data_IF_657684250372
#
_entry.id   IF_657684250372
#
_cell.length_a   1.000
_cell.length_b   1.000
_cell.length_c   1.000
_cell.angle_alpha   90.00
_cell.angle_beta   90.00
_cell.angle_gamma   90.00
#
_symmetry.space_group_name_H-M   'P 1'
#
loop_
_entity.id
_entity.type
_entity.pdbx_description
1 polymer ?
#
# COMPACT_ATOMS: atom_id res chain seq x y z
N UNK A 1 -17.84 37.07 -16.40
CA UNK A 1 -17.43 35.36 -16.45
C UNK A 1 -17.34 34.58 -15.35
N UNK A 2 -18.74 34.42 -14.56
CA UNK A 2 -18.68 34.35 -13.15
C UNK A 2 -18.34 32.36 -13.60
N UNK A 3 -17.00 31.75 -12.83
CA UNK A 3 -16.59 30.56 -12.69
C UNK A 3 -17.53 29.89 -11.52
N UNK A 4 -18.63 29.76 -11.63
CA UNK A 4 -19.70 29.30 -11.05
C UNK A 4 -19.39 27.88 -10.77
N UNK A 5 -18.57 27.38 -10.13
CA UNK A 5 -18.13 25.79 -9.78
C UNK A 5 -19.01 25.42 -8.44
N UNK A 6 -20.04 24.86 -9.04
CA UNK A 6 -21.45 23.96 -7.70
C UNK A 6 -20.34 23.54 -7.29
N UNK A 7 -20.57 23.60 -5.22
CA UNK A 7 -20.41 22.38 -4.89
C UNK A 7 -20.57 21.54 -4.53
N UNK A 8 -19.09 20.81 -4.98
CA UNK A 8 -19.20 19.09 -5.06
C UNK A 8 -20.40 18.08 -4.54
N UNK A 9 -20.84 17.47 -4.19
CA UNK A 9 -21.97 16.51 -3.42
C UNK A 9 -21.11 16.20 -2.56
N UNK A 10 -21.04 15.76 -1.33
CA UNK A 10 -20.95 14.90 -0.53
C UNK A 10 -19.79 14.02 -0.78
N UNK A 11 -20.31 13.10 -0.94
CA UNK A 11 -19.81 11.43 -1.76
C UNK A 11 -18.74 12.08 -3.04
N UNK A 12 -19.07 13.07 -3.80
CA UNK A 12 -17.99 13.52 -4.69
C UNK A 12 -16.88 14.03 -4.05
N UNK A 13 -17.09 14.88 -3.17
CA UNK A 13 -15.86 15.44 -2.53
C UNK A 13 -15.07 14.49 -1.63
N UNK A 14 -15.88 13.38 -1.29
CA UNK A 14 -15.08 12.60 -0.18
C UNK A 14 -14.45 11.24 -1.19
N UNK A 15 -14.98 10.83 -2.81
CA UNK A 15 -14.47 10.23 -3.93
C UNK A 15 -13.37 10.87 -4.39
N UNK A 16 -13.28 12.42 -4.57
CA UNK A 16 -12.19 13.08 -4.92
C UNK A 16 -11.12 13.24 -3.99
N UNK A 17 -11.06 12.76 -2.50
CA UNK A 17 -10.30 13.30 -1.44
C UNK A 17 -9.45 12.15 -1.35
N UNK A 18 -10.41 10.66 -1.55
CA UNK A 18 -9.54 9.51 -1.27
C UNK A 18 -8.65 9.30 -2.63
N UNK A 19 -8.80 9.80 -3.48
CA UNK A 19 -8.40 9.73 -5.19
C UNK A 19 -6.65 10.34 -4.98
N UNK A 20 -7.20 12.02 -4.44
CA UNK A 20 -6.13 12.35 -4.15
C UNK A 20 -5.21 12.04 -3.04
N UNK A 21 -5.68 11.41 -1.77
CA UNK A 21 -4.61 11.11 -0.96
C UNK A 21 -4.17 9.51 -1.13
N UNK A 22 -4.90 8.88 -2.15
CA UNK A 22 -4.21 7.54 -2.77
C UNK A 22 -3.19 7.83 -3.68
N UNK A 23 -2.97 8.88 -4.62
CA UNK A 23 -2.08 9.63 -5.39
C UNK A 23 -0.94 9.97 -4.46
N UNK A 24 -1.62 10.48 -3.26
CA UNK A 24 -0.12 11.24 -2.64
C UNK A 24 0.64 10.16 -1.87
N UNK A 25 0.10 9.52 -1.21
CA UNK A 25 0.29 8.05 -0.55
C UNK A 25 1.26 7.66 -1.58
N UNK A 26 0.87 7.29 -3.02
CA UNK A 26 1.83 6.28 -3.80
C UNK A 26 2.85 7.17 -4.04
N UNK A 27 2.97 8.93 -4.11
CA UNK A 27 4.03 9.46 -4.55
C UNK A 27 5.13 9.35 -3.27
N UNK A 28 4.44 8.94 -2.18
CA UNK A 28 5.47 8.74 -1.01
C UNK A 28 6.11 7.88 -0.64
N UNK A 29 5.22 6.74 -0.63
CA UNK A 29 6.22 5.51 -0.74
C UNK A 29 7.04 5.02 -1.91
N UNK A 30 7.04 5.90 -2.96
CA UNK A 30 7.64 5.94 -4.15
C UNK A 30 8.91 6.47 -3.34
N UNK A 31 9.50 7.16 -2.16
CA UNK A 31 10.60 8.07 -1.74
C UNK A 31 11.57 6.92 -1.21
N UNK A 32 10.67 5.74 -1.12
CA UNK A 32 11.82 4.99 -0.27
C UNK A 32 11.66 3.90 -1.11
N UNK A 33 13.28 3.56 -1.53
CA UNK A 33 14.58 2.52 -2.37
C UNK A 33 13.86 1.38 -2.13
N UNK A 34 13.56 0.51 -3.09
CA UNK A 34 12.73 -0.65 -2.70
C UNK A 34 14.64 -1.37 -3.03
N UNK A 35 14.67 -2.60 -2.95
CA UNK A 35 15.67 -3.66 -3.32
C UNK A 35 15.83 -3.39 -5.20
N UNK A 36 17.13 -4.00 -5.21
CA UNK A 36 17.35 -4.42 -6.40
C UNK A 36 16.43 -4.66 -7.79
N UNK A 37 15.53 -3.88 -8.85
CA UNK A 37 15.00 -3.94 -9.54
C UNK A 37 13.18 -4.21 -8.99
N UNK A 38 13.12 -3.97 -7.68
CA UNK A 38 11.73 -3.88 -7.34
C UNK A 38 11.17 -2.18 -7.76
N UNK A 39 10.21 -2.43 -8.20
CA UNK A 39 9.41 -1.20 -8.12
C UNK A 39 7.97 -0.64 -7.80
N UNK A 40 8.14 0.35 -6.97
CA UNK A 40 6.72 0.88 -6.66
C UNK A 40 5.48 0.80 -7.45
N UNK A 41 3.97 0.59 -7.12
CA UNK A 41 3.31 0.10 -8.57
C UNK A 41 1.74 0.53 -7.66
N UNK A 42 0.86 0.98 -8.24
CA UNK A 42 -0.68 1.19 -7.99
C UNK A 42 -1.34 0.31 -8.44
N UNK A 43 -1.94 -0.40 -7.57
CA UNK A 43 -2.83 -1.32 -8.73
C UNK A 43 -3.94 -0.60 -9.16
N UNK A 44 -3.87 -0.72 -11.29
CA UNK A 44 -4.70 0.35 -11.68
C UNK A 44 -6.60 0.17 -11.75
N UNK A 45 -7.15 -0.77 -10.55
CA UNK A 45 -8.16 -0.78 -10.23
C UNK A 45 -8.45 -0.70 -9.33
N UNK A 46 -7.69 -0.45 -7.99
CA UNK A 46 -7.69 -0.15 -6.60
C UNK A 46 -8.90 0.96 -6.35
N UNK A 47 -8.95 1.57 -7.35
CA UNK A 47 -10.12 2.59 -7.29
C UNK A 47 -11.29 2.92 -8.11
N UNK A 48 -11.24 1.52 -8.60
CA UNK A 48 -12.40 1.01 -10.05
C UNK A 48 -13.26 -0.15 -9.85
N UNK A 49 -12.57 -0.69 -9.17
CA UNK A 49 -13.15 -2.08 -9.12
C UNK A 49 -14.78 -2.07 -9.81
N UNK A 50 -15.83 -1.31 -8.86
CA UNK A 50 -17.07 -1.20 -8.57
C UNK A 50 -17.52 -0.50 -10.20
N UNK A 51 -17.35 -0.58 -11.31
CA UNK A 51 -17.49 0.40 -12.33
C UNK A 51 -17.76 1.91 -12.27
N UNK A 52 -16.29 1.87 -11.47
CA UNK A 52 -15.56 3.56 -11.39
C UNK A 52 -16.56 3.74 -10.15
N UNK A 53 -17.17 3.45 -9.35
CA UNK A 53 -17.59 3.93 -7.92
C UNK A 53 -16.00 3.67 -6.95
N UNK A 54 -15.75 4.83 -7.02
CA UNK A 54 -14.57 4.85 -6.01
C UNK A 54 -14.70 4.68 -4.55
N UNK A 55 -15.54 4.97 -3.72
CA UNK A 55 -15.89 4.56 -2.44
C UNK A 55 -16.44 3.35 -2.45
N UNK A 56 -17.18 2.31 -3.32
CA UNK A 56 -16.94 1.03 -3.34
C UNK A 56 -15.69 0.36 -3.22
N UNK A 57 -15.42 0.54 -4.38
CA UNK A 57 -13.49 0.05 -4.87
C UNK A 57 -12.85 -0.08 -3.44
N UNK A 58 -12.66 0.88 -3.03
CA UNK A 58 -12.29 1.24 -1.88
C UNK A 58 -12.59 0.30 -0.26
N UNK A 59 -13.74 0.07 -0.24
CA UNK A 59 -14.79 -0.68 0.93
C UNK A 59 -13.63 -2.36 1.09
N UNK A 60 -12.65 -2.84 0.07
CA UNK A 60 -12.08 -3.85 0.75
C UNK A 60 -10.58 -3.55 0.62
N UNK A 61 -10.03 -2.55 0.69
CA UNK A 61 -9.06 -1.64 0.94
C UNK A 61 -8.80 -1.51 -0.58
N UNK A 62 -7.69 -0.39 -0.85
CA UNK A 62 -6.84 0.54 -2.25
C UNK A 62 -5.63 -0.20 -1.93
N UNK A 63 -4.99 -1.23 -2.61
CA UNK A 63 -3.19 -1.68 -2.61
C UNK A 63 -2.50 -0.98 -3.35
N UNK A 64 -1.63 -0.38 -2.58
CA UNK A 64 0.20 -0.18 -3.12
C UNK A 64 1.41 -1.12 -2.61
N UNK A 65 1.47 -1.60 -3.80
CA UNK A 65 2.91 -2.65 -4.13
C UNK A 65 4.19 -2.19 -4.16
N UNK A 66 5.20 -3.04 -3.43
CA UNK A 66 6.54 -2.81 -4.38
C UNK A 66 6.96 -4.38 -4.18
N UNK A 67 6.85 -4.27 -5.61
CA UNK A 67 6.96 -5.90 -6.15
C UNK A 67 8.49 -5.88 -7.40
N UNK A 68 9.01 -7.47 -7.28
CA UNK A 68 9.85 -7.40 -8.47
C UNK A 68 9.32 -7.16 -9.67
N UNK A 69 10.26 -6.38 -10.60
CA UNK A 69 9.63 -5.86 -12.04
C UNK A 69 9.64 -6.89 -13.16
N UNK A 70 9.09 -7.43 -13.44
CA UNK A 70 9.05 -8.30 -15.11
C UNK A 70 9.36 -9.62 -14.60
N UNK A 71 9.11 -9.86 -13.52
CA UNK A 71 9.50 -11.45 -12.65
C UNK A 71 7.75 -11.92 -12.25
N UNK A 72 7.46 -13.44 -12.41
CA UNK A 72 6.35 -13.86 -11.64
C UNK A 72 6.25 -14.13 -10.18
N UNK A 73 5.09 -14.28 -9.53
CA UNK A 73 5.11 -14.34 -8.30
C UNK A 73 5.93 -15.31 -7.43
N UNK A 74 6.49 -16.37 -8.11
CA UNK A 74 7.24 -17.41 -8.18
C UNK A 74 8.59 -17.72 -7.96
N UNK A 75 9.26 -16.28 -7.92
CA UNK A 75 10.85 -16.18 -7.98
C UNK A 75 10.67 -16.11 -6.08
N UNK A 76 12.04 -16.99 -5.71
CA UNK A 76 12.05 -16.72 -4.01
C UNK A 76 12.98 -16.00 -4.04
N UNK A 77 13.22 -14.99 -4.71
CA UNK A 77 14.54 -13.79 -3.84
C UNK A 77 12.93 -12.79 -3.81
N UNK A 78 11.88 -12.37 -4.68
CA UNK A 78 11.00 -11.57 -3.87
C UNK A 78 11.16 -11.22 -2.91
N UNK A 79 10.96 -9.72 -3.14
CA UNK A 79 10.63 -9.02 -1.88
C UNK A 79 8.98 -8.42 -1.87
N UNK A 80 7.96 -8.67 -1.60
CA UNK A 80 6.57 -8.18 -1.80
C UNK A 80 6.08 -7.22 -0.44
N UNK A 81 6.15 -6.04 -0.55
CA UNK A 81 5.40 -5.13 0.23
C UNK A 81 4.07 -4.67 -0.14
N UNK A 82 2.66 -4.69 0.49
CA UNK A 82 1.40 -4.53 0.15
C UNK A 82 1.15 -3.37 1.06
N UNK A 83 0.69 -2.21 1.08
CA UNK A 83 0.45 -1.01 1.56
C UNK A 83 -1.32 -1.02 1.36
N UNK A 84 -1.88 -1.63 1.95
CA UNK A 84 -3.19 -1.74 1.69
C UNK A 84 -4.31 -0.71 2.68
N UNK A 85 -4.66 0.38 1.98
CA UNK A 85 -5.14 1.84 2.41
C UNK A 85 -6.67 1.84 2.70
N UNK A 86 -7.25 1.95 3.69
CA UNK A 86 -8.84 2.06 4.17
C UNK A 86 -8.81 3.47 4.40
N UNK A 87 -10.16 3.95 4.44
CA UNK A 87 -10.60 5.07 4.83
C UNK A 87 -11.97 5.20 5.50
N UNK A 88 -11.76 5.49 6.95
CA UNK A 88 -12.86 5.23 7.67
C UNK A 88 -14.13 5.72 7.61
N UNK A 89 -14.34 7.16 6.50
CA UNK A 89 -15.35 7.36 5.85
C UNK A 89 -16.10 6.76 5.01
N UNK A 90 -15.58 5.43 4.58
CA UNK A 90 -16.09 4.46 3.90
C UNK A 90 -16.94 3.33 4.49
N UNK A 91 -16.30 3.27 5.50
CA UNK A 91 -16.74 2.19 6.57
C UNK A 91 -18.43 2.24 7.30
N UNK A 92 -18.62 1.53 8.41
CA UNK A 92 -19.71 1.53 9.09
C UNK A 92 -20.22 2.76 9.99
N UNK A 93 -18.58 3.41 10.71
CA UNK A 93 -18.64 5.07 11.47
C UNK A 93 -18.73 6.10 10.59
N UNK A 94 -18.92 6.20 9.51
CA UNK A 94 -19.07 7.49 8.56
C UNK A 94 -18.53 9.13 9.18
N UNK A 95 -19.11 9.02 10.52
CA UNK A 95 -18.19 10.19 10.91
C UNK A 95 -16.91 10.30 11.24
N UNK A 96 -16.41 9.47 11.52
CA UNK A 96 -14.79 9.35 11.33
C UNK A 96 -13.93 9.23 10.33
N UNK A 97 -12.80 10.61 10.72
CA UNK A 97 -12.14 10.80 9.16
C UNK A 97 -10.74 10.24 9.06
N UNK A 98 -10.57 9.29 9.95
CA UNK A 98 -9.40 8.64 9.85
C UNK A 98 -9.02 7.74 8.98
N UNK A 99 -7.66 6.88 8.42
CA UNK A 99 -7.21 6.42 7.89
C UNK A 99 -6.96 5.13 8.51
N UNK A 100 -6.67 4.08 8.06
CA UNK A 100 -5.86 2.58 8.43
C UNK A 100 -5.03 2.03 7.34
N UNK A 101 -3.67 1.49 7.55
CA UNK A 101 -3.44 0.60 6.45
C UNK A 101 -3.11 -0.77 7.32
N UNK A 102 -3.18 -1.93 6.13
CA UNK A 102 -2.77 -3.50 6.28
C UNK A 102 -1.20 -3.24 5.72
N UNK A 103 -0.42 -3.77 6.48
CA UNK A 103 0.94 -3.68 5.73
C UNK A 103 1.73 -5.21 5.70
N UNK A 104 1.70 -5.53 4.62
CA UNK A 104 2.47 -6.78 4.61
C UNK A 104 3.40 -6.67 4.01
N UNK A 105 5.17 -7.41 4.40
CA UNK A 105 6.43 -7.11 4.15
C UNK A 105 6.47 -8.92 3.92
N UNK A 106 6.67 -9.80 2.80
CA UNK A 106 7.00 -10.86 2.68
C UNK A 106 7.69 -11.36 1.64
N UNK A 107 8.79 -12.03 1.90
CA UNK A 107 9.95 -12.52 1.13
C UNK A 107 9.76 -14.53 0.46
N UNK A 108 10.02 -14.82 -0.64
CA UNK A 108 9.93 -15.77 -1.54
C UNK A 108 8.40 -15.59 -1.91
N UNK A 109 8.28 -16.97 -2.60
CA UNK A 109 7.27 -17.76 -3.39
C UNK A 109 5.67 -17.47 -2.67
N UNK A 110 4.84 -16.67 -2.83
CA UNK A 110 3.53 -16.79 -2.38
C UNK A 110 2.77 -17.56 -3.20
N UNK A 111 2.55 -18.37 -3.80
CA UNK A 111 2.22 -19.30 -4.23
C UNK A 111 2.57 -20.84 -3.08
N UNK A 112 2.00 -21.90 -3.20
CA UNK A 112 2.17 -22.30 -2.07
C UNK A 112 2.71 -22.46 -0.56
N UNK A 113 2.47 -21.31 0.27
CA UNK A 113 2.86 -20.51 1.09
C UNK A 113 4.01 -20.59 1.80
N UNK A 114 4.95 -20.44 0.32
CA UNK A 114 6.17 -20.70 0.91
C UNK A 114 6.93 -18.85 1.05
N UNK A 115 6.54 -18.24 0.90
CA UNK A 115 6.49 -16.35 1.63
C UNK A 115 6.52 -16.73 2.78
N UNK A 116 7.44 -16.03 3.38
CA UNK A 116 7.94 -15.87 4.92
C UNK A 116 7.25 -14.22 5.05
N UNK A 117 7.01 -14.15 6.18
CA UNK A 117 6.56 -12.81 6.82
C UNK A 117 8.08 -12.39 7.30
N UNK A 118 8.48 -10.91 6.87
CA UNK A 118 9.78 -9.93 7.46
C UNK A 118 9.01 -9.32 8.68
N UNK A 119 8.06 -9.72 9.03
CA UNK A 119 7.31 -8.66 10.18
C UNK A 119 6.93 -9.33 11.27
N UNK A 120 6.85 -8.84 12.54
CA UNK A 120 7.18 -9.64 14.24
C UNK A 120 5.62 -10.71 13.66
N UNK A 121 4.63 -10.15 12.93
CA UNK A 121 3.20 -10.57 13.26
C UNK A 121 2.71 -11.02 12.20
N UNK A 122 3.18 -11.29 10.94
CA UNK A 122 2.73 -11.59 9.51
C UNK A 122 1.86 -10.77 8.89
N UNK A 123 1.74 -9.52 9.63
CA UNK A 123 1.06 -7.85 8.89
C UNK A 123 1.12 -7.01 9.94
N UNK A 124 1.25 -5.78 9.70
CA UNK A 124 0.79 -4.72 10.62
C UNK A 124 -0.01 -3.89 10.50
N UNK A 125 -1.40 -3.33 11.19
CA UNK A 125 -2.40 -2.61 11.30
C UNK A 125 -2.05 -1.61 11.90
N UNK A 126 -2.00 -0.54 11.17
CA UNK A 126 -1.64 0.96 11.47
C UNK A 126 -2.88 1.56 11.17
N UNK A 127 -3.08 2.73 11.98
CA UNK A 127 -4.25 3.55 11.98
C UNK A 127 -3.39 5.08 12.07
N UNK A 128 -3.94 5.75 11.66
CA UNK A 128 -3.89 7.48 11.89
C UNK A 128 -4.44 8.54 11.69
N UNK A 129 -4.70 9.77 12.10
CA UNK A 129 -6.13 10.74 11.78
C UNK A 129 -6.07 11.09 10.27
N UNK A 130 -4.62 10.86 9.62
CA UNK A 130 -4.37 11.64 8.06
C UNK A 130 -3.37 10.66 7.73
N UNK A 131 -3.16 10.72 6.41
CA UNK A 131 -2.52 9.90 5.28
C UNK A 131 -0.96 10.33 5.10
N UNK A 132 -0.31 10.97 5.41
CA UNK A 132 0.72 11.77 6.03
C UNK A 132 0.98 10.71 6.98
N UNK A 133 0.75 11.06 8.31
CA UNK A 133 0.65 10.03 9.81
C UNK A 133 1.03 8.65 9.36
N UNK A 134 0.36 8.29 8.83
CA UNK A 134 -0.27 6.51 8.48
C UNK A 134 0.71 6.39 7.65
N UNK A 135 1.34 7.11 6.47
CA UNK A 135 2.70 6.39 6.27
C UNK A 135 3.81 6.74 6.90
N UNK A 136 4.50 8.17 7.69
CA UNK A 136 4.98 8.10 8.72
C UNK A 136 5.72 6.85 9.36
N UNK A 137 4.23 6.11 10.09
CA UNK A 137 4.28 5.31 10.73
C UNK A 137 4.38 3.76 9.75
N UNK A 138 3.96 3.92 8.60
CA UNK A 138 4.70 2.63 7.68
C UNK A 138 6.02 2.63 7.18
N UNK A 139 6.40 3.50 6.85
CA UNK A 139 7.51 3.96 6.83
C UNK A 139 9.07 3.10 7.65
N UNK A 140 9.37 2.89 8.59
CA UNK A 140 9.97 2.62 9.36
C UNK A 140 9.86 0.53 9.46
N UNK A 141 9.02 0.32 9.70
CA UNK A 141 8.63 -0.92 9.83
C UNK A 141 8.74 -1.86 7.70
N UNK A 142 8.56 -0.52 7.16
CA UNK A 142 8.76 -0.89 5.62
C UNK A 142 10.96 -1.35 5.17
N UNK A 143 10.94 -0.09 5.90
CA UNK A 143 12.74 -0.05 5.81
C UNK A 143 13.45 -1.23 6.53
N UNK A 144 12.42 -1.58 7.22
CA UNK A 144 13.32 -3.06 8.73
C UNK A 144 12.73 -3.92 7.48
N UNK A 145 11.90 -4.15 7.21
CA UNK A 145 12.02 -5.58 6.12
C UNK A 145 12.61 -5.61 4.83
N UNK A 146 13.25 -3.87 4.34
CA UNK A 146 13.96 -3.98 3.33
C UNK A 146 15.18 -4.03 3.75
N UNK A 147 15.97 -3.80 4.67
CA UNK A 147 16.96 -3.85 5.14
C UNK A 147 17.27 -5.64 5.80
N UNK A 148 16.03 -5.86 6.17
CA UNK A 148 16.08 -7.61 6.75
C UNK A 148 16.17 -8.57 5.20
N UNK A 149 15.65 -8.12 4.32
CA UNK A 149 15.39 -8.89 3.03
C UNK A 149 17.37 -8.73 2.68
N UNK A 150 17.63 -7.77 2.20
CA UNK A 150 18.99 -7.64 1.79
C UNK A 150 20.39 -8.32 2.79
N UNK A 151 19.89 -8.62 4.00
CA UNK A 151 21.02 -9.42 5.03
C UNK A 151 20.44 -10.61 4.39
N UNK A 152 19.77 -11.53 4.35
CA UNK A 152 19.05 -12.77 3.76
C UNK A 152 19.90 -12.91 2.21
N UNK A 153 19.84 -12.14 1.47
CA UNK A 153 20.50 -12.26 -0.02
C UNK A 153 21.67 -12.12 0.50
N UNK A 154 22.37 -11.65 0.83
CA UNK A 154 24.11 -11.42 1.43
C UNK A 154 24.71 -12.68 1.72
N UNK A 155 23.26 -13.12 2.84
CA UNK A 155 23.68 -14.48 3.87
C UNK A 155 23.61 -15.90 3.00
N UNK A 156 23.06 -15.61 1.66
CA UNK A 156 22.75 -16.36 0.50
C UNK A 156 24.15 -16.73 -0.16
N UNK A 157 24.64 -15.68 -0.93
CA UNK A 157 25.66 -15.46 -1.36
C UNK A 157 27.03 -15.61 -1.06
N UNK A 158 27.33 -16.37 0.67
CA UNK A 158 28.39 -15.86 1.41
C UNK A 158 28.42 -17.39 1.46
N UNK A 159 27.43 -18.41 1.80
CA UNK A 159 27.16 -20.10 1.88
C UNK A 159 27.73 -20.94 0.88
N UNK A 160 27.63 -20.03 -0.69
CA UNK A 160 28.03 -20.36 -2.10
C UNK A 160 29.67 -19.99 -2.23
#
# INVERSE_FOLDING_TARGET
>A
MSDMTEPLKPQQALARRIQDEYEAAYRRLKLIDGPDRHSWKQDPRALSWWTSDVLRSVSFGAPILLELTNRHEEDPTQLFIEVRLFWRACGENRSDTGVYAMLRCEVGRRLRHQAHSLLPASMSHLAAADMPLLIARATPLIDRAIGEHARQERDRYRRD
#
